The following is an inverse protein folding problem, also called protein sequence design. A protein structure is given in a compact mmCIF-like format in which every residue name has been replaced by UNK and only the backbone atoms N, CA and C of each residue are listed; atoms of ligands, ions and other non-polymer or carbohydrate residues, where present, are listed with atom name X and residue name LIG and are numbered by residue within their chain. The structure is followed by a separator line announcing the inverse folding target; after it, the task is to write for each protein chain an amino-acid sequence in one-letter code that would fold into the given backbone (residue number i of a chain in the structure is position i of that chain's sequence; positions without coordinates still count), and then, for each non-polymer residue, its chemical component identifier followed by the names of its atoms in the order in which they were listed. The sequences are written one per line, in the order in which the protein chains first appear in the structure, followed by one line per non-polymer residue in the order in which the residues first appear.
data_IF_058403402428
#
_entry.id   IF_058403402428
#
_cell.length_a   1.000
_cell.length_b   1.000
_cell.length_c   1.000
_cell.angle_alpha   90.00
_cell.angle_beta   90.00
_cell.angle_gamma   90.00
#
_symmetry.space_group_name_H-M   'P 1'
#
loop_
_entity.id
_entity.type
_entity.pdbx_description
1 polymer ?
#
# COMPACT_ATOMS: atom_id res chain seq x y z
N UNK A 1 51.28 16.06 3.08
CA UNK A 1 50.34 16.61 2.29
C UNK A 1 49.15 15.19 1.90
N UNK A 2 48.98 14.39 3.28
CA UNK A 2 48.38 13.13 3.74
C UNK A 2 46.89 13.76 4.12
N UNK A 3 47.17 14.45 5.41
CA UNK A 3 46.18 14.66 6.58
C UNK A 3 44.82 15.67 6.09
N UNK A 4 44.88 16.47 4.81
CA UNK A 4 43.90 16.99 4.06
C UNK A 4 42.76 16.66 3.26
N UNK A 5 43.96 15.26 2.73
CA UNK A 5 42.75 14.51 1.73
C UNK A 5 41.43 13.17 2.69
N UNK A 6 42.67 13.02 3.99
CA UNK A 6 42.04 12.51 4.69
C UNK A 6 40.90 13.16 5.43
N UNK A 7 40.56 14.35 5.54
CA UNK A 7 39.74 15.05 6.04
C UNK A 7 38.48 15.63 5.28
N UNK A 8 38.78 15.66 4.09
CA UNK A 8 37.86 15.98 2.76
C UNK A 8 36.92 14.73 2.34
N UNK A 9 37.92 13.56 2.02
CA UNK A 9 36.75 11.81 2.31
C UNK A 9 35.86 12.23 3.58
N UNK A 10 36.51 12.15 4.73
CA UNK A 10 35.47 12.12 5.85
C UNK A 10 34.05 12.56 5.63
N UNK A 11 34.70 14.05 5.13
CA UNK A 11 33.45 15.06 5.18
C UNK A 11 32.39 15.04 4.24
N UNK A 12 33.09 14.19 2.99
CA UNK A 12 31.56 13.56 1.96
C UNK A 12 31.26 12.58 2.27
N UNK A 13 31.88 11.63 3.00
CA UNK A 13 31.31 11.01 3.42
C UNK A 13 30.16 10.74 4.87
N UNK A 14 30.37 11.82 5.68
CA UNK A 14 29.28 12.26 6.55
C UNK A 14 28.04 13.32 5.92
N UNK A 15 28.60 13.82 4.51
CA UNK A 15 27.35 14.73 4.00
C UNK A 15 26.36 13.01 3.22
N UNK A 16 27.27 12.25 2.82
CA UNK A 16 25.99 10.93 2.13
C UNK A 16 25.46 10.84 3.25
N UNK A 17 26.10 10.00 4.25
CA UNK A 17 25.42 9.24 5.77
C UNK A 17 23.86 10.29 6.04
N UNK A 18 24.38 11.71 5.91
CA UNK A 18 23.04 12.38 6.31
C UNK A 18 22.08 12.82 5.10
N UNK A 19 22.37 12.18 4.18
CA UNK A 19 21.43 12.53 3.00
C UNK A 19 20.92 10.83 3.33
N UNK A 20 21.44 10.15 3.58
CA UNK A 20 20.60 8.54 3.22
C UNK A 20 19.63 8.73 4.60
N UNK A 21 20.21 9.55 6.01
CA UNK A 21 19.61 9.37 7.10
C UNK A 21 18.05 10.31 6.72
N UNK A 22 18.07 11.45 6.48
CA UNK A 22 17.10 12.37 6.01
C UNK A 22 16.14 11.75 5.02
N UNK A 23 16.24 10.88 3.96
CA UNK A 23 15.61 10.33 3.01
C UNK A 23 14.47 8.91 3.43
N UNK A 24 15.61 8.77 4.67
CA UNK A 24 14.72 7.70 5.23
C UNK A 24 13.51 8.10 6.25
N UNK A 25 13.95 9.40 7.21
CA UNK A 25 12.77 10.32 7.52
C UNK A 25 11.90 10.53 6.82
N UNK A 26 12.29 10.70 5.51
CA UNK A 26 11.17 11.44 4.57
C UNK A 26 10.40 10.08 4.36
N UNK A 27 10.66 8.88 4.12
CA UNK A 27 9.73 7.82 3.87
C UNK A 27 8.82 7.45 4.95
N UNK A 28 9.45 7.59 6.03
CA UNK A 28 8.53 7.71 7.82
C UNK A 28 7.10 8.51 7.70
N UNK A 29 8.07 9.62 7.05
CA UNK A 29 6.70 11.08 7.33
C UNK A 29 6.06 11.65 6.32
N UNK A 30 6.43 10.52 5.13
CA UNK A 30 4.99 11.43 3.73
C UNK A 30 4.73 9.40 3.16
N UNK A 31 5.60 8.80 2.99
CA UNK A 31 5.19 7.65 2.11
C UNK A 31 4.58 6.60 3.08
N UNK A 32 5.28 5.64 3.65
CA UNK A 32 4.49 5.15 4.74
C UNK A 32 2.65 5.57 5.41
N UNK A 33 2.75 7.17 5.59
CA UNK A 33 1.16 7.25 5.88
C UNK A 33 0.55 7.88 4.99
N UNK A 34 1.07 7.84 3.61
CA UNK A 34 0.33 7.73 2.36
C UNK A 34 -0.50 6.63 1.79
N UNK A 35 0.38 5.52 1.75
CA UNK A 35 0.38 3.91 1.79
C UNK A 35 -0.84 3.69 2.78
N UNK A 36 -0.47 3.89 3.88
CA UNK A 36 -1.50 3.57 4.80
C UNK A 36 -2.81 4.20 4.63
N UNK A 37 -2.99 5.55 4.02
CA UNK A 37 -4.72 6.37 3.68
C UNK A 37 -4.80 5.90 2.61
N UNK A 38 -4.32 5.19 1.20
CA UNK A 38 -4.39 4.75 0.53
C UNK A 38 -5.06 3.05 0.44
N UNK A 39 -4.16 2.27 1.59
CA UNK A 39 -5.18 1.10 1.49
C UNK A 39 -5.81 0.70 2.81
N UNK A 40 -5.94 1.35 4.02
CA UNK A 40 -6.19 1.15 5.40
C UNK A 40 -8.11 1.25 5.13
N UNK A 41 -8.65 2.48 4.66
CA UNK A 41 -9.85 2.47 4.42
C UNK A 41 -10.31 1.68 3.68
N UNK A 42 -9.93 0.36 2.34
CA UNK A 42 -10.58 -0.51 1.88
C UNK A 42 -11.39 -1.14 2.92
N UNK A 43 -11.05 -1.23 4.04
CA UNK A 43 -12.25 -1.89 4.83
C UNK A 43 -13.54 -1.33 5.17
N UNK A 44 -13.42 -0.40 5.43
CA UNK A 44 -14.13 0.83 5.92
C UNK A 44 -14.79 1.10 4.97
N UNK A 45 -14.87 1.24 3.82
CA UNK A 45 -15.28 1.62 2.32
C UNK A 45 -16.23 0.15 2.08
N UNK A 46 -15.92 -1.03 2.33
CA UNK A 46 -16.20 -1.87 1.60
C UNK A 46 -17.56 -2.02 2.62
N UNK A 47 -17.30 -1.96 4.39
CA UNK A 47 -18.19 -1.93 5.31
C UNK A 47 -19.44 -0.74 5.25
N UNK A 48 -18.86 0.37 4.63
CA UNK A 48 -19.76 1.50 4.51
C UNK A 48 -21.37 1.26 3.22
N UNK A 49 -20.76 0.55 2.31
CA UNK A 49 -21.33 -0.29 1.00
C UNK A 49 -22.05 -1.44 1.55
N UNK A 50 -21.56 -2.20 2.54
CA UNK A 50 -22.61 -2.90 3.79
C UNK A 50 -23.91 -1.97 4.16
N UNK A 51 -23.72 -1.27 5.23
CA UNK A 51 -24.25 -0.44 5.54
C UNK A 51 -25.12 0.44 4.73
N UNK A 52 -25.08 0.56 3.42
CA UNK A 52 -25.97 1.06 2.77
C UNK A 52 -27.28 0.08 2.12
N UNK A 53 -26.56 -0.63 2.06
CA UNK A 53 -27.30 -1.99 1.51
C UNK A 53 -27.94 -2.51 2.59
N UNK A 54 -27.41 -2.82 4.13
CA UNK A 54 -28.69 -3.29 5.42
C UNK A 54 -29.69 -2.27 5.19
N UNK A 55 -29.25 -0.75 4.89
CA UNK A 55 -30.26 -0.20 5.49
C UNK A 55 -31.40 -0.08 4.27
N UNK A 56 -30.66 -0.19 3.34
CA UNK A 56 -31.73 -0.48 1.76
C UNK A 56 -32.82 -1.30 2.02
N UNK A 57 -32.42 -3.00 2.62
CA UNK A 57 -33.38 -3.81 2.72
C UNK A 57 -34.21 -3.40 4.38
N UNK A 58 -34.23 -2.51 5.21
CA UNK A 58 -34.85 -2.07 6.30
C UNK A 58 -36.28 -1.36 6.01
N UNK A 59 -35.81 -0.90 4.58
CA UNK A 59 -36.74 0.57 4.20
C UNK A 59 -37.87 -0.46 3.44
N UNK A 60 -37.73 -1.58 2.87
CA UNK A 60 -38.92 -2.46 2.11
C UNK A 60 -39.72 -3.51 2.94
N UNK A 61 -40.37 -2.80 3.37
CA UNK A 61 -41.32 -3.94 4.43
C UNK A 61 -41.97 -5.41 3.76
N UNK A 62 -42.20 -5.40 2.45
CA UNK A 62 -42.87 -6.25 1.65
C UNK A 62 -41.51 -7.45 1.05
N UNK A 63 -40.44 -6.92 0.69
CA UNK A 63 -39.35 -7.84 0.10
C UNK A 63 -38.67 -8.65 1.51
N UNK A 64 -38.75 -9.83 1.47
CA UNK A 64 -37.73 -10.59 2.18
C UNK A 64 -36.37 -10.45 2.18
N UNK A 65 -35.77 -10.39 2.98
CA UNK A 65 -34.20 -9.96 2.25
C UNK A 65 -33.63 -11.21 1.86
N UNK A 66 -33.64 -11.45 0.45
CA UNK A 66 -32.68 -12.38 -0.20
C UNK A 66 -31.26 -12.47 0.19
N UNK A 67 -30.66 -13.42 0.63
CA UNK A 67 -29.62 -13.61 1.07
C UNK A 67 -28.69 -13.54 -0.86
N UNK A 68 -29.03 -14.53 -1.63
CA UNK A 68 -28.24 -14.10 -2.89
C UNK A 68 -28.49 -12.55 -3.52
N UNK A 69 -29.68 -11.82 -3.24
CA UNK A 69 -29.58 -10.78 -3.71
C UNK A 69 -28.48 -9.64 -3.19
N UNK A 70 -28.71 -10.11 -1.93
CA UNK A 70 -27.53 -9.17 -0.83
C UNK A 70 -26.09 -9.27 -1.50
N UNK A 71 -25.68 -10.72 -2.07
CA UNK A 71 -24.47 -10.86 -2.16
C UNK A 71 -24.00 -10.50 -3.61
N UNK A 72 -24.73 -10.72 -4.61
CA UNK A 72 -24.85 -9.92 -5.91
C UNK A 72 -24.40 -8.76 -6.17
N UNK A 73 -25.37 -8.03 -5.08
CA UNK A 73 -24.58 -5.92 -4.88
C UNK A 73 -23.37 -6.31 -4.60
N UNK A 74 -23.10 -7.01 -3.69
CA UNK A 74 -21.85 -6.81 -2.74
C UNK A 74 -20.93 -7.02 -3.21
N UNK A 75 -20.67 -7.79 -3.94
CA UNK A 75 -19.31 -8.78 -4.42
C UNK A 75 -18.79 -7.74 -5.26
N UNK A 76 -19.48 -7.43 -6.75
CA UNK A 76 -19.17 -6.48 -7.47
C UNK A 76 -18.70 -4.82 -6.92
N UNK A 77 -19.20 -4.58 -5.72
CA UNK A 77 -19.03 -3.12 -5.28
C UNK A 77 -17.91 -3.15 -4.37
N UNK A 78 -17.73 -4.44 -4.01
CA UNK A 78 -16.42 -4.21 -3.26
C UNK A 78 -15.68 -4.88 -3.77
N UNK A 79 -15.60 -5.31 -5.31
CA UNK A 79 -14.47 -5.82 -6.26
C UNK A 79 -14.04 -4.08 -6.24
N UNK A 80 -14.39 -3.76 -6.79
CA UNK A 80 -14.93 -2.12 -7.45
C UNK A 80 -13.72 -1.02 -6.32
N UNK A 81 -14.21 -1.29 -4.96
CA UNK A 81 -13.31 -0.85 -3.83
C UNK A 81 -11.94 -1.20 -4.03
N UNK A 82 -11.71 -2.80 -3.78
CA UNK A 82 -10.55 -3.30 -3.50
C UNK A 82 -9.59 -2.76 -4.94
N UNK A 83 -10.34 -3.32 -6.20
CA UNK A 83 -9.46 -2.96 -7.12
C UNK A 83 -8.97 -1.23 -7.31
N UNK A 84 -9.53 -0.35 -6.92
CA UNK A 84 -9.02 1.24 -6.94
C UNK A 84 -8.36 1.55 -5.97
N UNK A 85 -8.47 0.97 -4.75
CA UNK A 85 -7.83 1.41 -3.66
C UNK A 85 -6.29 0.21 -3.33
N UNK A 86 -6.48 -1.11 -4.57
CA UNK A 86 -4.96 -1.74 -4.63
C UNK A 86 -4.34 -0.57 -5.60
N UNK A 87 -4.91 -0.15 -6.72
CA UNK A 87 -4.38 0.56 -7.69
C UNK A 87 -3.62 1.89 -7.49
N UNK A 88 -4.18 2.73 -6.74
CA UNK A 88 -4.05 3.63 -5.35
C UNK A 88 -2.55 3.37 -4.66
N UNK A 89 -2.49 2.39 -3.84
CA UNK A 89 -1.61 1.83 -3.31
C UNK A 89 -0.31 1.12 -4.09
N UNK A 90 -0.62 0.97 -5.06
CA UNK A 90 0.86 0.46 -6.45
C UNK A 90 1.26 1.67 -7.18
N UNK A 91 0.11 2.94 -7.45
CA UNK A 91 0.91 3.66 -7.91
C UNK A 91 1.78 4.18 -6.66
N UNK A 92 1.59 4.88 -5.52
CA UNK A 92 2.33 5.16 -4.56
C UNK A 92 3.28 4.80 -4.14
N UNK A 93 3.87 3.57 -4.17
CA UNK A 93 5.00 2.75 -4.60
C UNK A 93 5.70 2.56 -5.74
N UNK A 94 5.42 3.03 -7.13
CA UNK A 94 5.95 3.42 -7.81
C UNK A 94 6.80 4.89 -7.30
N UNK A 95 5.79 5.29 -7.24
CA UNK A 95 6.28 6.96 -6.87
C UNK A 95 7.29 7.23 -6.08
N UNK A 96 7.05 6.21 -4.64
CA UNK A 96 8.57 6.16 -3.94
C UNK A 96 9.61 5.15 -4.68
N UNK A 97 9.82 4.80 -5.40
CA UNK A 97 10.72 4.05 -5.95
C UNK A 97 11.42 4.87 -6.84
N UNK A 98 10.67 5.54 -7.97
CA UNK A 98 11.10 6.59 -8.39
C UNK A 98 11.72 7.78 -7.37
N UNK A 99 11.55 8.71 -6.87
CA UNK A 99 11.55 9.73 -5.63
C UNK A 99 13.17 8.81 -5.00
N UNK A 100 13.06 7.72 -4.47
CA UNK A 100 14.34 7.26 -3.80
C UNK A 100 15.57 6.65 -4.81
N UNK A 101 15.54 6.19 -5.81
CA UNK A 101 16.59 6.09 -7.07
C UNK A 101 16.81 7.58 -7.47
N UNK A 102 16.17 8.08 -7.50
CA UNK A 102 16.28 9.67 -8.48
C UNK A 102 16.96 10.34 -6.83
N UNK A 103 16.97 10.40 -5.43
CA UNK A 103 17.33 10.91 -4.24
C UNK A 103 19.06 10.37 -3.88
N UNK A 104 18.75 9.24 -4.21
CA UNK A 104 19.59 8.29 -3.60
C UNK A 104 20.75 8.31 -4.95
N UNK A 105 20.35 8.22 -6.29
CA UNK A 105 21.73 9.10 -7.08
C UNK A 105 22.49 10.26 -6.85
N UNK A 106 21.66 11.71 -6.43
CA UNK A 106 22.08 12.54 -6.05
C UNK A 106 22.87 12.43 -4.80
N UNK A 107 22.82 11.67 -4.08
CA UNK A 107 23.24 11.77 -2.50
C UNK A 107 24.75 11.10 -3.04
N UNK A 108 24.43 9.98 -3.37
CA UNK A 108 25.56 9.43 -3.87
C UNK A 108 26.91 10.20 -4.84
N UNK A 109 26.02 10.54 -5.88
CA UNK A 109 26.66 11.77 -6.79
C UNK A 109 27.62 13.49 -6.09
N UNK A 110 26.75 13.45 -4.84
CA UNK A 110 27.13 14.18 -4.38
C UNK A 110 26.60 15.39 -5.28
N UNK A 111 25.36 15.37 -5.78
CA UNK A 111 24.11 15.86 -7.06
C UNK A 111 25.33 16.35 -8.48
N UNK A 112 26.00 14.87 -8.52
CA UNK A 112 26.80 15.01 -10.01
C UNK A 112 28.05 15.24 -9.82
N UNK A 113 28.97 15.66 -8.67
CA UNK A 113 30.27 16.60 -8.32
C UNK A 113 31.31 15.13 -8.81
N UNK A 114 30.63 13.64 -8.19
CA UNK A 114 31.60 12.77 -8.32
C UNK A 114 31.34 11.65 -9.56
N UNK A 115 30.56 11.68 -10.25
CA UNK A 115 29.69 11.10 -11.31
C UNK A 115 28.93 11.62 -11.94
N UNK A 116 28.35 10.59 -12.79
CA UNK A 116 26.67 10.34 -13.54
C UNK A 116 25.53 9.83 -12.74
N UNK A 117 24.45 10.29 -12.47
CA UNK A 117 23.50 9.23 -11.52
C UNK A 117 23.28 8.05 -12.37
N UNK A 118 23.00 6.75 -11.35
CA UNK A 118 22.84 5.82 -11.63
C UNK A 118 21.79 5.29 -12.88
N UNK A 119 21.72 4.76 -13.71
CA UNK A 119 20.24 4.09 -14.40
C UNK A 119 20.56 2.75 -14.11
N UNK A 120 18.97 2.58 -13.85
CA UNK A 120 18.75 1.43 -13.50
C UNK A 120 18.83 -0.07 -14.37
N UNK A 121 18.19 0.14 -15.54
CA UNK A 121 17.63 0.05 -16.90
C UNK A 121 19.35 -0.02 -17.81
N UNK A 122 19.22 -1.43 -18.35
CA UNK A 122 20.44 -1.64 -19.28
C UNK A 122 19.94 -0.84 -20.53
N UNK A 123 20.77 -0.69 -21.65
CA UNK A 123 20.41 0.41 -22.75
C UNK A 123 20.00 -1.16 -23.71
N UNK A 124 18.78 -0.14 -23.97
CA UNK A 124 17.73 -0.76 -24.68
C UNK A 124 16.38 -1.20 -24.34
N UNK A 125 16.28 -1.01 -22.59
CA UNK A 125 15.57 -1.34 -22.07
C UNK A 125 14.47 -0.17 -21.45
N UNK A 126 13.39 -0.69 -20.95
CA UNK A 126 12.19 0.24 -20.61
C UNK A 126 12.36 0.71 -19.26
N UNK A 127 13.10 1.89 -19.32
CA UNK A 127 13.42 2.71 -17.77
C UNK A 127 11.64 2.20 -16.56
N UNK A 128 10.75 2.23 -17.45
CA UNK A 128 9.82 2.23 -16.65
C UNK A 128 8.93 0.70 -16.06
N UNK A 129 9.54 -0.30 -16.58
CA UNK A 129 9.48 -1.72 -16.11
C UNK A 129 10.84 -1.60 -15.11
N UNK A 130 12.13 -1.65 -15.18
CA UNK A 130 12.93 -1.53 -14.07
C UNK A 130 12.17 -0.91 -12.64
N UNK A 131 11.64 0.27 -12.76
CA UNK A 131 11.21 0.85 -11.90
C UNK A 131 10.12 0.24 -11.16
N UNK A 132 8.97 -0.50 -11.85
CA UNK A 132 7.92 -0.83 -11.72
C UNK A 132 7.96 -2.48 -11.21
N UNK A 133 9.30 -3.14 -11.48
CA UNK A 133 9.78 -4.36 -10.72
C UNK A 133 10.23 -4.42 -9.36
N UNK A 134 10.93 -3.02 -8.72
CA UNK A 134 11.27 -2.68 -7.75
C UNK A 134 9.84 -1.98 -6.51
N UNK A 135 8.70 -1.37 -7.03
CA UNK A 135 7.74 -1.59 -6.61
C UNK A 135 7.22 -2.25 -5.75
N UNK A 136 6.87 -3.83 -6.95
CA UNK A 136 6.70 -4.60 -5.86
C UNK A 136 4.81 -4.39 -5.84
N UNK A 137 3.92 -4.35 -6.72
CA UNK A 137 3.11 -4.72 -7.22
C UNK A 137 2.46 -5.77 -7.18
N UNK A 138 3.13 -6.98 -7.43
CA UNK A 138 2.31 -8.23 -7.23
C UNK A 138 2.00 -8.53 -5.73
N UNK A 139 2.95 -8.02 -5.21
CA UNK A 139 2.74 -8.50 -3.50
C UNK A 139 1.60 -7.55 -3.34
N UNK A 140 1.48 -6.40 -3.27
CA UNK A 140 -0.34 -5.92 -2.74
C UNK A 140 -1.05 -6.56 -3.51
N UNK A 141 -1.43 -7.27 -4.72
CA UNK A 141 -2.39 -7.70 -5.33
C UNK A 141 -2.54 -9.20 -4.68
N UNK A 142 -1.59 -9.37 -4.28
CA UNK A 142 -1.00 -11.21 -3.60
C UNK A 142 -2.18 -10.73 -2.34
N UNK A 143 -1.73 -9.96 -1.39
CA UNK A 143 -1.62 -9.45 0.02
C UNK A 143 -3.38 -8.85 0.36
N UNK A 144 -3.95 -8.23 -0.61
CA UNK A 144 -4.67 -7.75 -0.75
C UNK A 144 -6.04 -8.36 -1.16
N UNK A 145 -5.98 -9.44 -2.15
CA UNK A 145 -6.86 -10.33 -2.77
C UNK A 145 -6.79 -11.66 -1.59
N UNK A 146 -6.10 -12.06 -0.75
CA UNK A 146 -6.21 -12.97 0.11
C UNK A 146 -6.76 -12.00 1.30
N UNK A 147 -6.50 -10.85 1.75
CA UNK A 147 -7.34 -10.28 2.40
C UNK A 147 -8.70 -9.83 2.75
N UNK A 148 -8.73 -9.69 1.18
CA UNK A 148 -10.64 -9.51 0.74
C UNK A 148 -11.35 -10.63 0.91
N UNK A 149 -10.57 -11.62 0.25
CA UNK A 149 -11.43 -13.05 0.26
C UNK A 149 -11.72 -13.39 1.95
N UNK A 150 -10.67 -13.24 2.66
CA UNK A 150 -11.22 -13.82 4.09
C UNK A 150 -11.76 -12.98 5.00
N UNK A 151 -11.63 -11.50 4.96
CA UNK A 151 -12.68 -10.40 5.19
C UNK A 151 -14.18 -10.33 4.46
N UNK A 152 -14.53 -10.91 3.43
CA UNK A 152 -15.38 -10.90 2.50
C UNK A 152 -16.30 -12.74 3.41
N UNK A 153 -15.44 -13.61 3.37
CA UNK A 153 -16.08 -14.90 4.26
C UNK A 153 -16.23 -15.05 5.42
N UNK A 154 -15.53 -13.95 6.24
CA UNK A 154 -16.51 -13.30 7.42
C UNK A 154 -17.29 -12.84 7.37
N UNK A 155 -17.69 -11.45 6.94
CA UNK A 155 -18.80 -10.62 6.78
C UNK A 155 -19.86 -11.55 6.66
N UNK A 156 -19.84 -12.37 5.32
CA UNK A 156 -20.97 -13.29 4.71
C UNK A 156 -21.44 -14.00 5.70
N UNK A 157 -20.32 -14.58 6.44
CA UNK A 157 -20.58 -15.74 7.50
C UNK A 157 -21.72 -15.32 8.37
N UNK A 158 -21.21 -14.13 8.73
CA UNK A 158 -21.80 -13.66 10.45
C UNK A 158 -23.41 -12.55 9.67
N UNK A 159 -23.58 -12.02 8.16
CA UNK A 159 -25.16 -12.09 7.90
C UNK A 159 -25.51 -13.46 7.20
N UNK A 160 -25.02 -14.60 6.66
CA UNK A 160 -25.75 -15.75 6.74
C UNK A 160 -26.35 -16.04 8.42
N UNK A 161 -26.35 -15.81 9.26
CA UNK A 161 -26.40 -16.12 10.39
C UNK A 161 -27.09 -15.60 11.39
N UNK A 162 -26.71 -13.85 11.15
CA UNK A 162 -27.81 -13.43 11.32
C UNK A 162 -29.51 -13.04 10.86
N UNK A 163 -28.98 -13.18 9.36
CA UNK A 163 -30.56 -13.34 8.59
C UNK A 163 -31.26 -14.69 9.18
N UNK A 164 -30.49 -15.83 9.09
CA UNK A 164 -31.52 -16.76 9.95
C UNK A 164 -31.71 -17.05 11.47
N UNK A 165 -31.58 -15.74 12.21
CA UNK A 165 -31.95 -15.24 13.70
C UNK A 165 -32.76 -14.39 13.75
N UNK A 166 -33.02 -14.16 12.14
CA UNK A 166 -34.20 -12.66 12.44
C UNK A 166 -33.35 -11.36 12.97
N UNK A 167 -32.31 -11.10 12.90
CA UNK A 167 -31.79 -10.18 13.79
C UNK A 167 -31.86 -8.54 12.56
N UNK A 168 -31.93 -7.81 12.78
CA UNK A 168 -32.43 -6.41 12.74
C UNK A 168 -31.17 -6.03 11.56
N UNK A 169 -30.99 -5.22 10.77
CA UNK A 169 -29.98 -4.77 10.47
C UNK A 169 -28.59 -4.25 10.90
N UNK A 170 -29.28 -3.21 11.78
CA UNK A 170 -28.27 -2.65 12.36
C UNK A 170 -27.00 -3.48 13.20
N UNK A 171 -28.19 -4.41 14.18
CA UNK A 171 -27.00 -5.60 14.75
C UNK A 171 -26.21 -6.42 13.67
N UNK A 172 -27.11 -6.56 12.33
CA UNK A 172 -26.02 -7.24 11.48
C UNK A 172 -24.53 -6.42 10.93
N UNK A 173 -25.07 -5.44 11.11
CA UNK A 173 -23.93 -4.36 10.66
C UNK A 173 -22.09 -4.04 11.50
N UNK A 174 -22.90 -4.35 13.12
CA UNK A 174 -22.38 -4.19 14.17
C UNK A 174 -21.34 -5.51 14.27
N UNK A 175 -22.15 -6.59 14.34
CA UNK A 175 -21.30 -7.92 13.79
C UNK A 175 -20.44 -7.94 12.77
N UNK A 176 -20.46 -7.50 11.92
CA UNK A 176 -19.57 -7.37 10.32
C UNK A 176 -18.20 -6.63 10.85
N UNK A 177 -18.68 -5.39 11.86
CA UNK A 177 -17.33 -4.16 12.25
C UNK A 177 -16.25 -5.19 12.96
N UNK A 178 -16.31 -6.38 13.86
CA UNK A 178 -14.09 -6.73 14.18
C UNK A 178 -14.21 -7.31 12.63
N UNK A 179 -14.60 -7.80 11.61
CA UNK A 179 -14.08 -8.41 10.25
C UNK A 179 -13.40 -7.27 9.62
N UNK A 180 -13.66 -6.26 9.31
CA UNK A 180 -13.49 -4.81 8.46
C UNK A 180 -12.43 -4.33 9.78
N UNK A 181 -12.20 -4.05 11.31
CA UNK A 181 -11.32 -3.90 11.99
C UNK A 181 -9.85 -5.07 11.78
N UNK A 182 -9.91 -5.91 11.83
CA UNK A 182 -9.36 -6.85 11.60
C UNK A 182 -8.27 -6.72 10.62
N UNK A 183 -9.16 -6.97 9.30
CA UNK A 183 -8.85 -6.37 7.88
C UNK A 183 -7.98 -5.09 8.10
N UNK A 184 -8.17 -4.04 8.03
CA UNK A 184 -8.18 -2.89 8.22
C UNK A 184 -6.67 -2.58 9.01
N UNK A 185 -6.06 -3.08 10.28
CA UNK A 185 -5.46 -2.95 11.41
C UNK A 185 -4.23 -4.22 10.04
N UNK A 186 -4.57 -5.67 9.56
CA UNK A 186 -3.52 -5.78 8.42
C UNK A 186 -2.91 -5.34 7.24
N UNK A 187 -3.86 -4.13 6.80
CA UNK A 187 -3.52 -4.03 5.52
C UNK A 187 -2.71 -2.28 6.33
N UNK A 188 -2.92 -1.61 7.07
CA UNK A 188 -2.17 -0.62 7.96
C UNK A 188 -0.72 -1.32 8.18
N UNK A 189 -0.53 -2.68 8.96
CA UNK A 189 0.68 -3.07 8.74
C UNK A 189 1.85 -3.48 7.72
N UNK A 190 0.87 -4.06 6.73
CA UNK A 190 1.03 -4.06 5.25
C UNK A 190 1.77 -2.68 4.53
N UNK A 191 1.27 -1.96 4.30
CA UNK A 191 1.63 -0.49 4.26
C UNK A 191 2.60 0.06 4.58
N UNK A 192 2.88 -0.27 5.99
CA UNK A 192 4.63 -0.21 6.96
C UNK A 192 5.18 -1.09 6.09
N UNK A 193 5.41 -2.41 6.43
CA UNK A 193 5.97 -3.35 5.27
C UNK A 193 6.46 -3.09 4.16
N UNK A 194 5.56 -2.30 3.31
CA UNK A 194 5.97 -2.60 1.71
C UNK A 194 6.69 -0.89 1.80
N UNK A 195 6.38 -0.25 2.70
CA UNK A 195 7.12 0.65 2.16
C UNK A 195 8.35 1.15 2.77
N UNK A 196 8.86 0.33 3.42
CA UNK A 196 10.30 -0.05 4.15
C UNK A 196 10.94 -1.24 3.30
N UNK A 197 10.24 -1.95 2.92
CA UNK A 197 10.75 -2.94 1.93
C UNK A 197 11.09 -2.44 0.64
N UNK A 198 10.25 -1.77 -0.30
CA UNK A 198 10.62 -1.15 -1.00
C UNK A 198 11.33 -0.11 -1.36
N UNK A 199 11.40 0.99 0.02
CA UNK A 199 12.53 1.42 0.04
C UNK A 199 13.94 0.97 0.06
N UNK A 200 13.86 0.01 1.07
CA UNK A 200 15.39 -1.07 1.09
C UNK A 200 15.54 -1.47 -0.10
N UNK A 201 14.73 -2.03 -1.20
CA UNK A 201 14.85 -2.75 -2.25
C UNK A 201 15.95 -1.32 -3.77
N UNK A 202 15.08 -0.27 -3.77
CA UNK A 202 14.96 0.75 -4.75
C UNK A 202 16.49 1.11 -4.91
N UNK A 203 17.02 1.58 -2.94
CA UNK A 203 18.23 2.06 -2.29
C UNK A 203 18.87 0.61 -3.20
N UNK A 204 19.66 -0.37 -2.91
CA UNK A 204 20.10 -1.29 -2.80
C UNK A 204 20.28 -1.17 -4.38
N UNK A 205 19.08 -1.28 -5.59
CA UNK A 205 19.32 -1.28 -6.77
C UNK A 205 20.05 0.00 -7.17
N UNK A 206 19.75 1.19 -6.71
CA UNK A 206 20.81 2.65 -6.68
C UNK A 206 22.09 2.34 -6.43
N UNK A 207 22.34 1.86 -5.32
CA UNK A 207 24.00 2.02 -5.08
C UNK A 207 24.56 1.01 -5.95
N UNK A 208 24.00 -0.35 -5.87
CA UNK A 208 24.76 -1.48 -6.61
C UNK A 208 24.93 -1.12 -8.00
N UNK A 209 24.06 0.23 -9.03
CA UNK A 209 24.93 0.11 -10.28
C UNK A 209 25.99 1.69 -10.35
N UNK A 210 25.90 2.43 -8.62
CA UNK A 210 26.94 3.03 -8.47
C UNK A 210 28.76 2.66 -8.49
N UNK A 211 28.68 1.24 -7.83
CA UNK A 211 29.95 0.64 -7.79
C UNK A 211 30.49 -0.19 -9.32
#
# INVERSE_FOLDING_TARGET
MTAAADSSKQWLLSLADLGFNLQWLSIKAQWQPALIQALAPMASDCLAILRRELTALAGDPETPPGWPALSDRLSPAWATVVTTRGQAGKALLLAMVKEVVEETGRIATINGLIGAAPALHAPGQDPRAALEALAGGPAVDGYVKKGFAEFGQAVMTEIKRGLARGLPPQELFARCQPAAARWRNRLTMLARTLAFEVFNRARRAAYEKLR
#
